data_IF_808051409922
#
_entry.id   IF_808051409922
#
_cell.length_a   1.000
_cell.length_b   1.000
_cell.length_c   1.000
_cell.angle_alpha   90.00
_cell.angle_beta   90.00
_cell.angle_gamma   90.00
#
_symmetry.space_group_name_H-M   'P 1'
#
loop_
_entity.id
_entity.type
_entity.pdbx_description
1 polymer ?
#
# COMPACT_ATOMS: atom_id res chain seq x y z
N UNK A 1 12.01 -12.90 9.40
CA UNK A 1 11.92 -11.59 9.92
C UNK A 1 12.06 -11.81 11.05
N UNK A 2 13.00 -10.82 11.49
CA UNK A 2 12.97 -11.43 13.78
C UNK A 2 11.84 -10.37 13.84
N UNK A 3 10.67 -10.89 15.08
CA UNK A 3 9.65 -10.86 16.37
C UNK A 3 9.73 -9.41 15.87
N UNK A 4 8.68 -8.94 15.36
CA UNK A 4 8.49 -7.36 15.56
C UNK A 4 8.66 -6.46 14.11
N UNK A 5 9.56 -6.88 13.18
CA UNK A 5 9.92 -6.31 12.04
C UNK A 5 8.85 -6.36 11.32
N UNK A 6 8.34 -4.84 10.71
CA UNK A 6 6.84 -4.55 9.88
C UNK A 6 7.58 -4.64 8.53
N UNK A 7 8.76 -4.18 8.13
CA UNK A 7 9.56 -3.98 7.00
C UNK A 7 10.99 -4.40 6.79
N UNK A 8 11.16 -4.96 5.67
CA UNK A 8 12.46 -5.47 5.40
C UNK A 8 13.07 -4.76 4.09
N UNK A 9 14.16 -5.49 3.38
CA UNK A 9 14.84 -4.58 2.18
C UNK A 9 14.58 -5.44 1.41
N UNK A 10 13.51 -6.75 1.09
CA UNK A 10 12.63 -7.47 0.01
C UNK A 10 10.97 -7.11 0.54
N UNK A 11 10.13 -6.23 1.36
CA UNK A 11 9.18 -5.76 1.30
C UNK A 11 8.54 -5.06 0.50
N UNK A 12 7.56 -5.58 -0.68
CA UNK A 12 6.56 -5.38 -1.60
C UNK A 12 5.42 -4.57 -1.14
N UNK A 13 5.26 -3.40 -2.26
CA UNK A 13 3.87 -2.72 -1.60
C UNK A 13 2.76 -2.48 -2.69
N UNK A 14 1.71 -2.67 -2.80
CA UNK A 14 0.67 -1.99 -3.97
C UNK A 14 0.27 -0.79 -3.41
N UNK A 15 0.14 -0.14 -4.55
CA UNK A 15 0.14 1.35 -4.31
C UNK A 15 -1.50 1.23 -4.81
N UNK A 16 -2.40 1.96 -3.82
CA UNK A 16 -3.75 2.11 -4.01
C UNK A 16 -4.00 3.82 -4.43
N UNK A 17 -4.73 3.68 -5.62
CA UNK A 17 -4.99 5.16 -6.69
C UNK A 17 -3.75 5.97 -6.52
N UNK A 18 -3.18 6.16 -8.00
CA UNK A 18 -2.23 6.42 -8.96
C UNK A 18 -1.71 8.13 -8.39
N UNK A 19 -0.22 8.24 -7.59
CA UNK A 19 -0.15 9.48 -7.70
C UNK A 19 1.25 9.42 -7.86
N UNK A 20 2.03 10.03 -9.10
CA UNK A 20 3.10 9.62 -9.69
C UNK A 20 4.35 10.38 -8.79
N UNK A 21 4.33 10.92 -7.86
CA UNK A 21 5.40 12.10 -7.60
C UNK A 21 5.66 11.19 -5.96
N UNK A 22 4.57 10.55 -5.35
CA UNK A 22 4.66 9.54 -3.85
C UNK A 22 5.17 8.33 -4.51
N UNK A 23 5.01 7.56 -5.49
CA UNK A 23 5.81 6.69 -5.74
C UNK A 23 6.96 6.71 -6.49
N UNK A 24 7.20 7.76 -7.05
CA UNK A 24 8.66 8.39 -7.79
C UNK A 24 9.71 8.31 -6.36
N UNK A 25 9.29 8.96 -5.54
CA UNK A 25 9.88 9.40 -4.54
C UNK A 25 10.27 7.73 -3.43
N UNK A 26 9.36 7.14 -3.36
CA UNK A 26 9.69 5.64 -2.92
C UNK A 26 10.69 5.23 -3.68
N UNK A 27 10.52 4.71 -5.36
CA UNK A 27 11.31 4.30 -6.04
C UNK A 27 13.15 4.76 -6.09
N UNK A 28 13.09 6.23 -5.96
CA UNK A 28 14.51 7.14 -5.47
C UNK A 28 14.89 6.70 -4.83
N UNK A 29 14.01 6.34 -3.23
CA UNK A 29 14.83 5.94 -1.81
C UNK A 29 15.05 4.62 -2.39
N UNK A 30 14.64 4.00 -3.11
CA UNK A 30 15.07 2.54 -2.58
C UNK A 30 15.97 2.11 -3.55
N UNK A 31 16.52 3.04 -4.97
CA UNK A 31 18.03 2.97 -5.62
C UNK A 31 19.04 3.62 -4.32
N UNK A 32 18.48 4.71 -3.41
CA UNK A 32 19.63 5.57 -2.88
C UNK A 32 19.62 4.25 -2.08
N UNK A 33 19.06 3.40 -1.25
CA UNK A 33 19.22 2.56 -0.27
C UNK A 33 20.12 1.30 -0.93
N UNK A 34 20.34 1.51 -2.00
CA UNK A 34 20.95 0.28 -3.18
C UNK A 34 19.93 -1.41 -2.87
N UNK A 35 18.80 -1.11 -3.06
CA UNK A 35 17.42 -2.08 -3.15
C UNK A 35 18.18 -2.73 -4.85
N UNK A 36 17.93 -3.82 -4.75
CA UNK A 36 18.06 -4.92 -6.45
C UNK A 36 16.79 -4.28 -7.19
N UNK A 37 15.62 -4.97 -5.47
CA UNK A 37 14.18 -4.80 -6.48
C UNK A 37 13.39 -3.42 -6.07
N UNK A 38 12.68 -3.09 -6.87
CA UNK A 38 11.71 -1.71 -6.15
C UNK A 38 11.06 -1.75 -5.34
N UNK A 39 10.84 -1.13 -4.74
CA UNK A 39 9.23 -1.24 -3.30
C UNK A 39 8.34 -1.49 -4.00
N UNK A 40 7.85 -0.87 -5.14
CA UNK A 40 6.29 -0.82 -5.36
C UNK A 40 6.37 -1.73 -6.75
N UNK A 41 5.58 -3.19 -6.08
CA UNK A 41 5.05 -3.84 -7.00
C UNK A 41 3.90 -3.77 -8.10
N UNK A 42 3.66 -3.03 -7.87
CA UNK A 42 1.98 -2.45 -8.30
C UNK A 42 1.57 -1.28 -8.14
N UNK A 43 0.76 -0.62 -9.23
CA UNK A 43 -0.30 0.31 -8.87
C UNK A 43 -1.91 -0.23 -9.23
N UNK A 44 -2.73 0.14 -7.85
CA UNK A 44 -4.10 -0.17 -8.45
C UNK A 44 -5.03 1.36 -8.63
N UNK A 45 -5.75 1.37 -9.74
CA UNK A 45 -5.85 2.41 -10.53
C UNK A 45 -7.32 1.85 -10.72
N UNK A 46 -8.62 2.18 -9.96
CA UNK A 46 -9.63 1.00 -10.26
C UNK A 46 -9.95 1.79 -11.30
N UNK A 47 -10.78 0.68 -12.61
CA UNK A 47 -11.18 1.16 -13.66
C UNK A 47 -9.98 1.14 -14.78
N UNK A 48 -8.93 1.17 -14.52
CA UNK A 48 -7.43 1.28 -15.54
C UNK A 48 -6.97 0.14 -15.67
N UNK A 49 -6.36 -0.75 -16.71
CA UNK A 49 -5.23 -0.92 -16.63
C UNK A 49 -3.93 -0.80 -17.40
N UNK A 50 -2.90 -1.65 -17.36
CA UNK A 50 -2.14 -1.18 -18.34
C UNK A 50 -0.59 -0.86 -17.63
N UNK A 51 0.16 -0.08 -17.67
CA UNK A 51 1.70 0.10 -16.93
C UNK A 51 1.76 1.42 -16.94
N UNK A 52 2.56 1.94 -16.14
CA UNK A 52 3.26 3.29 -16.03
C UNK A 52 4.63 2.96 -15.90
N UNK A 53 4.94 4.28 -16.39
CA UNK A 53 6.47 4.54 -16.55
C UNK A 53 7.45 5.14 -15.67
N UNK A 54 8.33 4.70 -15.00
CA UNK A 54 8.78 5.50 -14.15
C UNK A 54 10.40 5.57 -13.74
N UNK A 55 10.84 6.14 -13.05
CA UNK A 55 12.32 6.16 -13.06
C UNK A 55 12.64 4.89 -11.16
N UNK A 56 14.05 3.97 -11.73
CA UNK A 56 14.55 3.30 -10.89
C UNK A 56 16.41 4.01 -11.38
N UNK A 57 16.76 4.39 -10.54
CA UNK A 57 17.91 5.67 -10.75
C UNK A 57 18.36 6.06 -12.02
N UNK A 58 18.22 5.29 -12.98
CA UNK A 58 18.70 5.86 -14.24
C UNK A 58 17.98 4.85 -15.19
N UNK A 59 17.62 3.98 -14.85
CA UNK A 59 16.97 3.17 -15.65
C UNK A 59 15.21 3.36 -15.62
N UNK A 60 14.53 3.16 -16.55
CA UNK A 60 13.37 3.18 -17.19
C UNK A 60 12.37 2.38 -16.70
N UNK A 61 11.41 1.83 -15.82
CA UNK A 61 10.68 0.44 -15.43
C UNK A 61 9.46 0.78 -15.87
N UNK A 62 8.58 -0.36 -15.56
CA UNK A 62 6.93 -0.31 -16.32
C UNK A 62 6.66 -0.80 -15.19
N UNK A 63 5.61 0.30 -14.24
CA UNK A 63 5.19 -0.83 -13.21
C UNK A 63 3.70 -1.29 -13.35
N UNK A 64 3.20 -2.26 -13.55
CA UNK A 64 1.92 -2.90 -14.00
C UNK A 64 0.56 -2.10 -13.16
N UNK A 65 -0.18 -1.37 -13.82
CA UNK A 65 -1.77 -0.70 -13.14
C UNK A 65 -2.50 -1.81 -13.30
N UNK A 66 -3.19 -2.17 -11.97
CA UNK A 66 -4.52 -2.89 -11.97
C UNK A 66 -5.61 -2.29 -11.75
N UNK A 67 -7.04 -2.84 -12.57
CA UNK A 67 -8.25 -2.74 -12.01
C UNK A 67 -8.67 -2.45 -10.79
N UNK A 68 -8.20 -3.90 -10.05
CA UNK A 68 -8.96 -3.84 -8.75
C UNK A 68 -7.57 -4.45 -7.66
N UNK A 69 -8.30 -4.66 -7.07
CA UNK A 69 -7.48 -5.15 -5.18
C UNK A 69 -7.22 -6.41 -5.83
N UNK A 70 -8.01 -7.38 -6.13
CA UNK A 70 -7.86 -8.50 -6.16
C UNK A 70 -6.98 -8.75 -7.16
N UNK A 71 -6.96 -8.28 -8.38
CA UNK A 71 -6.09 -8.58 -9.69
C UNK A 71 -4.35 -7.74 -9.15
N UNK A 72 -4.44 -7.41 -8.42
CA UNK A 72 -3.15 -6.55 -8.28
C UNK A 72 -2.63 -7.84 -6.93
N UNK A 73 -2.82 -8.05 -6.39
CA UNK A 73 -2.89 -9.16 -5.34
C UNK A 73 -2.33 -10.99 -5.62
N UNK A 74 -3.43 -11.14 -6.63
CA UNK A 74 -2.66 -12.25 -7.54
C UNK A 74 -2.01 -12.14 -8.39
N UNK A 75 -1.59 -11.08 -8.76
CA UNK A 75 -0.28 -10.74 -10.27
C UNK A 75 1.11 -10.70 -8.88
N UNK A 76 1.28 -10.12 -7.86
CA UNK A 76 2.40 -9.96 -7.13
C UNK A 76 1.65 -10.50 -5.42
N UNK A 77 2.22 -11.97 -5.56
CA UNK A 77 1.74 -12.75 -4.04
C UNK A 77 3.17 -12.04 -3.38
N UNK A 78 3.93 -11.71 -3.70
CA UNK A 78 4.98 -11.58 -2.53
C UNK A 78 4.76 -9.81 -2.74
N UNK A 79 3.95 -9.10 -2.86
CA UNK A 79 3.44 -7.68 -1.86
C UNK A 79 2.76 -8.26 -0.95
N UNK A 80 3.36 -7.91 0.42
CA UNK A 80 2.66 -7.90 1.72
C UNK A 80 2.31 -6.47 2.77
N UNK A 81 2.66 -5.08 1.53
CA UNK A 81 2.06 -4.12 2.08
C UNK A 81 1.50 -3.20 0.58
N UNK A 82 0.31 -2.64 1.91
CA UNK A 82 -0.42 -1.68 0.88
C UNK A 82 -0.81 -0.52 0.99
N UNK A 83 -0.69 0.38 0.44
CA UNK A 83 -0.30 1.93 0.73
C UNK A 83 -1.58 2.82 0.00
N UNK A 84 -2.85 3.45 0.65
CA UNK A 84 -4.00 3.42 0.39
C UNK A 84 -3.96 5.29 0.10
N UNK A 85 -3.56 5.33 -1.04
CA UNK A 85 -4.12 7.24 -1.15
C UNK A 85 -5.33 7.47 -1.70
N UNK A 86 -6.44 6.78 -1.61
CA UNK A 86 -8.02 7.09 -1.81
C UNK A 86 -8.29 8.02 -0.91
N UNK A 87 -9.51 8.70 -1.38
CA UNK A 87 -9.76 9.82 -0.26
C UNK A 87 -10.41 9.40 1.07
N UNK A 88 -10.43 10.19 1.37
CA UNK A 88 -11.24 9.86 3.21
C UNK A 88 -12.57 9.13 3.06
N UNK A 89 -13.47 9.39 1.69
CA UNK A 89 -14.37 8.71 1.94
C UNK A 89 -14.49 7.21 1.63
N UNK A 90 -13.77 6.91 0.34
CA UNK A 90 -13.48 5.26 -0.28
C UNK A 90 -12.18 4.80 0.72
N UNK A 91 -11.16 5.41 1.29
CA UNK A 91 -10.29 4.85 2.44
C UNK A 91 -10.67 3.73 3.46
N UNK A 92 -11.62 4.00 4.13
CA UNK A 92 -12.54 2.83 4.72
C UNK A 92 -12.67 1.44 4.07
N UNK A 93 -13.03 1.80 2.46
CA UNK A 93 -13.85 0.55 2.12
C UNK A 93 -12.64 -0.49 1.48
N UNK A 94 -11.55 0.84 0.73
CA UNK A 94 -10.83 -0.02 -0.02
C UNK A 94 -9.56 -0.90 1.17
N UNK A 95 -9.66 -0.15 1.84
CA UNK A 95 -8.61 -1.23 3.04
C UNK A 95 -9.12 -2.04 4.08
N UNK A 96 -10.44 -1.79 4.10
CA UNK A 96 -11.28 -3.26 4.47
C UNK A 96 -10.99 -4.08 2.98
N UNK A 97 -10.70 -3.63 1.93
CA UNK A 97 -11.03 -4.70 0.90
C UNK A 97 -9.46 -5.67 1.07
N UNK A 98 -8.24 -4.75 1.16
CA UNK A 98 -6.95 -5.09 1.17
C UNK A 98 -6.66 -5.66 2.27
N UNK A 99 -7.32 -5.58 3.29
CA UNK A 99 -7.04 -6.21 4.72
C UNK A 99 -7.86 -7.88 4.33
N UNK A 100 -8.76 -7.86 3.73
CA UNK A 100 -9.29 -9.28 2.98
C UNK A 100 -8.47 -10.05 2.14
N UNK A 101 -7.48 -9.10 1.76
CA UNK A 101 -6.88 -10.10 0.74
C UNK A 101 -5.86 -11.07 1.77
N UNK A 102 -5.14 -12.11 1.90
CA UNK A 102 -4.18 -12.86 2.15
C UNK A 102 -2.73 -12.28 1.94
N UNK A 103 -2.48 -11.71 0.86
CA UNK A 103 -0.98 -11.69 1.08
C UNK A 103 -1.11 -10.78 1.62
N UNK A 104 -1.77 -9.37 2.42
CA UNK A 104 -1.94 -8.38 2.56
C UNK A 104 -1.57 -8.63 3.70
N UNK A 105 -0.23 -8.09 4.58
CA UNK A 105 0.15 -7.81 6.17
C UNK A 105 0.11 -6.24 6.94
N UNK A 106 0.43 -5.29 5.72
CA UNK A 106 0.01 -4.37 6.62
C UNK A 106 -0.69 -3.26 5.37
N UNK A 107 -1.18 -2.54 6.04
CA UNK A 107 -2.14 -1.35 5.27
C UNK A 107 -1.73 0.58 6.05
N UNK A 108 -1.23 1.32 4.87
CA UNK A 108 -1.14 1.87 5.47
C UNK A 108 -1.99 2.99 4.42
N UNK A 109 -2.47 3.90 5.43
CA UNK A 109 -4.11 4.90 4.86
C UNK A 109 -3.25 6.55 5.36
N UNK A 110 -3.13 6.75 4.27
CA UNK A 110 -2.88 8.27 4.02
C UNK A 110 -4.10 9.40 4.08
N UNK A 111 -5.40 9.07 4.03
CA UNK A 111 -6.36 10.28 3.78
C UNK A 111 -6.50 10.29 5.22
N UNK A 112 -6.52 11.71 5.18
CA UNK A 112 -7.02 12.85 6.30
C UNK A 112 -8.65 12.52 6.25
N UNK A 113 -9.21 13.15 7.67
CA UNK A 113 -10.88 13.23 7.74
C UNK A 113 -11.71 11.44 7.86
N UNK A 114 -10.49 10.63 7.73
CA UNK A 114 -11.55 9.32 7.95
C UNK A 114 -12.25 9.13 8.96
N UNK A 115 -13.60 8.85 9.50
CA UNK A 115 -14.23 8.87 10.53
C UNK A 115 -13.59 7.81 11.04
N UNK A 116 -14.15 8.03 13.02
CA UNK A 116 -13.10 7.45 14.12
C UNK A 116 -14.19 6.30 14.08
N UNK A 117 -15.48 6.04 14.10
CA UNK A 117 -16.02 4.62 13.45
C UNK A 117 -14.99 3.62 12.23
N UNK A 118 -15.28 4.18 11.45
CA UNK A 118 -14.54 3.68 10.31
C UNK A 118 -13.19 3.10 10.47
N UNK A 119 -12.57 3.81 11.36
CA UNK A 119 -10.85 3.60 11.84
C UNK A 119 -11.22 2.63 12.92
N UNK A 120 -11.92 2.24 13.80
CA UNK A 120 -12.00 1.59 14.59
C UNK A 120 -12.06 0.09 14.35
N UNK A 121 -13.10 0.25 13.27
CA UNK A 121 -13.87 -1.00 12.70
C UNK A 121 -12.28 -1.48 11.88
N UNK A 122 -11.70 -0.75 11.36
CA UNK A 122 -9.87 -1.67 10.36
C UNK A 122 -9.38 -1.71 11.70
N UNK A 123 -9.32 -0.80 12.99
CA UNK A 123 -8.06 -1.71 14.34
C UNK A 123 -8.55 -3.44 14.15
N UNK A 124 -10.08 -3.26 14.50
CA UNK A 124 -10.80 -4.45 15.05
C UNK A 124 -10.20 -6.02 14.29
N UNK A 125 -10.75 -5.35 13.18
CA UNK A 125 -10.45 -6.13 12.27
C UNK A 125 -9.11 -6.44 11.73
N UNK A 126 -8.32 -5.60 11.93
CA UNK A 126 -6.86 -5.85 11.49
C UNK A 126 -5.78 -6.52 12.72
N UNK A 127 -6.68 -6.29 14.13
CA UNK A 127 -6.45 -7.22 15.21
C UNK A 127 -6.47 -8.72 15.16
N UNK A 128 -8.22 -8.84 14.88
CA UNK A 128 -8.43 -10.05 14.60
C UNK A 128 -7.71 -10.63 13.74
N UNK A 129 -6.99 -10.70 12.82
CA UNK A 129 -6.60 -11.54 11.62
C UNK A 129 -5.32 -10.85 12.21
N UNK A 130 -4.49 -10.95 12.60
CA UNK A 130 -2.76 -10.49 13.14
C UNK A 130 -2.53 -9.71 11.73
N UNK A 131 -3.17 -8.57 11.90
CA UNK A 131 -2.53 -7.99 10.50
C UNK A 131 -1.78 -6.41 10.99
N UNK A 132 -1.30 -6.31 10.77
CA UNK A 132 -0.09 -4.85 11.38
C UNK A 132 -0.98 -3.59 10.30
N UNK A 133 -1.75 -2.41 10.80
CA UNK A 133 -2.03 -1.23 10.46
C UNK A 133 -1.39 -0.32 10.76
N UNK A 134 -1.18 0.98 9.69
CA UNK A 134 -0.37 2.16 10.19
C UNK A 134 -1.14 2.92 9.78
N UNK A 135 -1.83 3.67 10.20
CA UNK A 135 -2.72 4.92 10.07
C UNK A 135 -1.78 6.29 10.22
N UNK A 136 -1.48 7.12 8.59
CA UNK A 136 -1.02 7.90 8.83
C UNK A 136 -2.28 9.22 8.92
N UNK A 137 -2.31 9.53 10.15
CA UNK A 137 -2.71 11.08 10.60
C UNK A 137 -4.19 11.66 10.38
N UNK A 138 -4.34 12.00 11.88
CA UNK A 138 -5.80 13.06 12.27
C UNK A 138 -6.80 12.36 12.13
N UNK A 139 -6.49 10.78 13.14
CA UNK A 139 -7.45 9.70 14.06
C UNK A 139 -7.35 10.81 15.50
N UNK A 140 -7.85 12.16 15.82
CA UNK A 140 -7.84 13.05 16.87
C UNK A 140 -8.45 11.59 18.17
N UNK A 141 -7.43 11.76 18.65
CA UNK A 141 -7.56 10.87 20.13
C UNK A 141 -7.28 9.58 20.05
N UNK A 142 -6.16 8.99 21.18
CA UNK A 142 -6.31 7.45 21.07
C UNK A 142 -5.33 6.52 19.94
N UNK A 143 -3.97 6.82 20.65
CA UNK A 143 -3.03 6.28 20.76
C UNK A 143 -2.60 4.94 21.60
#
# INVERSE_FOLDING_TARGET
MATGQIFSKTTQALFYNYKQLPIQRMLDFDFLCGRETPSVAGIINPGSDGFQKLFFGQEEIAIPVHPTIEAACNAHPTADVFINFASFRSAAASSMSALKQPTVRVVAIIAEGVPESDAKQLISYARANNKVRIICHQCSGYW
#
